data_IF_406141621834
#
_entry.id   IF_406141621834
#
_cell.length_a   1.000
_cell.length_b   1.000
_cell.length_c   1.000
_cell.angle_alpha   90.00
_cell.angle_beta   90.00
_cell.angle_gamma   90.00
#
_symmetry.space_group_name_H-M   'P 1'
#
loop_
_entity.id
_entity.type
_entity.pdbx_description
1 polymer ?
#
# COMPACT_ATOMS: atom_id res chain seq x y z
N UNK A 1 0.74 1.93 5.04
CA UNK A 1 0.05 1.50 3.80
C UNK A 1 -0.47 2.57 3.33
N UNK A 2 -0.37 2.81 2.13
CA UNK A 2 -1.48 3.39 0.96
C UNK A 2 -2.73 2.89 0.85
N UNK A 3 -3.40 2.89 -0.44
CA UNK A 3 -4.61 1.82 -0.86
C UNK A 3 -4.26 0.46 -1.04
N UNK A 4 -5.45 -0.07 -0.46
CA UNK A 4 -4.36 -1.80 -1.44
C UNK A 4 -5.80 -2.25 -1.61
N UNK A 5 -5.36 -3.48 -2.15
CA UNK A 5 -6.49 -4.12 -2.93
C UNK A 5 -7.33 -4.87 -1.72
N UNK A 6 -8.20 -4.62 -0.70
CA UNK A 6 -8.90 -5.68 -0.03
C UNK A 6 -10.21 -5.18 -0.34
N UNK A 7 -11.15 -6.17 0.45
CA UNK A 7 -12.66 -6.47 0.07
C UNK A 7 -13.37 -5.26 0.02
N UNK A 8 -12.74 -4.17 0.99
CA UNK A 8 -13.37 -2.98 1.32
C UNK A 8 -13.40 -2.17 -0.26
N UNK A 9 -12.12 -2.44 -0.11
CA UNK A 9 -12.07 -1.55 -1.79
C UNK A 9 -12.48 -1.81 -2.67
N UNK A 10 -12.89 -3.13 -2.55
CA UNK A 10 -13.78 -4.01 -3.80
C UNK A 10 -14.92 -3.60 -4.22
N UNK A 11 -15.63 -3.33 -2.62
CA UNK A 11 -17.18 -2.45 -2.88
C UNK A 11 -16.76 -0.93 -3.27
N UNK A 12 -15.73 0.05 -3.45
CA UNK A 12 -16.18 1.08 -4.16
C UNK A 12 -16.58 1.11 -5.74
N UNK A 13 -17.64 2.16 -5.92
CA UNK A 13 -17.52 2.53 -6.94
C UNK A 13 -16.29 2.59 -8.31
N UNK A 14 -16.18 2.52 -9.06
CA UNK A 14 -15.50 2.42 -10.36
C UNK A 14 -14.40 3.90 -10.06
N UNK A 15 -15.76 4.92 -10.50
CA UNK A 15 -15.19 6.28 -10.27
C UNK A 15 -14.56 6.54 -9.35
N UNK A 16 -14.80 6.01 -8.39
CA UNK A 16 -13.76 6.47 -6.94
C UNK A 16 -12.48 5.53 -7.01
N UNK A 17 -12.70 4.68 -7.28
CA UNK A 17 -11.43 3.38 -7.60
C UNK A 17 -10.28 4.23 -8.32
N UNK A 18 -10.69 4.70 -9.67
CA UNK A 18 -10.48 5.71 -10.79
C UNK A 18 -9.16 6.86 -10.03
N UNK A 19 -10.44 7.55 -9.88
CA UNK A 19 -9.90 8.87 -8.63
C UNK A 19 -8.49 8.69 -7.76
N UNK A 20 -8.88 7.53 -7.28
CA UNK A 20 -7.88 7.18 -6.20
C UNK A 20 -6.63 6.33 -6.80
N UNK A 21 -6.42 5.72 -7.75
CA UNK A 21 -5.40 5.40 -8.56
C UNK A 21 -4.65 6.60 -9.28
N UNK A 22 -5.71 7.73 -9.73
CA UNK A 22 -5.13 8.63 -10.72
C UNK A 22 -4.25 9.77 -9.80
N UNK A 23 -3.65 9.43 -8.47
CA UNK A 23 -3.05 10.20 -7.30
C UNK A 23 -2.04 9.57 -6.90
N UNK A 24 -1.87 7.86 -7.59
CA UNK A 24 -0.67 7.44 -6.92
C UNK A 24 -0.23 7.10 -7.94
N UNK A 25 1.71 7.52 -7.64
CA UNK A 25 2.72 7.08 -8.82
C UNK A 25 3.34 6.63 -9.57
N UNK A 26 2.82 5.14 -8.68
CA UNK A 26 2.85 3.82 -9.25
C UNK A 26 1.55 3.39 -10.69
N UNK A 27 0.11 4.48 -10.29
CA UNK A 27 -0.82 4.26 -11.19
C UNK A 27 -1.48 2.77 -10.44
N UNK A 28 -1.37 2.10 -9.62
CA UNK A 28 -2.38 1.26 -9.55
C UNK A 28 -2.52 1.29 -7.54
N UNK A 29 -3.69 0.34 -7.12
CA UNK A 29 -3.18 0.00 -5.79
C UNK A 29 -2.59 -0.95 -5.45
N UNK A 30 -2.02 -0.90 -4.24
CA UNK A 30 -1.02 -2.11 -3.58
C UNK A 30 -1.88 -3.56 -3.90
N UNK A 31 -0.89 -4.78 -3.23
CA UNK A 31 -1.47 -5.57 -3.13
C UNK A 31 -1.59 -5.67 -1.79
N UNK A 32 -2.38 -6.84 -0.88
CA UNK A 32 -2.17 -7.37 0.32
C UNK A 32 -0.91 -8.23 0.26
N UNK A 33 -0.60 -9.11 -0.58
CA UNK A 33 0.92 -9.58 -0.64
C UNK A 33 2.27 -8.73 -0.68
N UNK A 34 2.23 -7.61 -1.16
CA UNK A 34 3.22 -6.26 -1.02
C UNK A 34 3.31 -5.78 0.44
N UNK A 35 2.26 -5.72 1.48
CA UNK A 35 1.88 -5.61 2.88
C UNK A 35 2.86 -6.69 3.48
N UNK A 36 2.81 -7.95 3.52
CA UNK A 36 2.96 -9.18 3.40
C UNK A 36 4.46 -9.49 3.38
N UNK A 37 5.12 -8.78 2.10
CA UNK A 37 6.18 -8.78 2.55
C UNK A 37 7.41 -7.98 2.82
N UNK A 38 6.63 -6.87 3.30
CA UNK A 38 7.14 -5.39 4.22
C UNK A 38 7.39 -5.95 5.59
N UNK A 39 6.49 -6.88 6.13
CA UNK A 39 6.16 -7.58 7.33
C UNK A 39 7.37 -8.85 7.39
N UNK A 40 7.34 -9.13 6.71
CA UNK A 40 8.62 -10.22 6.50
C UNK A 40 9.96 -9.76 6.48
N UNK A 41 10.09 -8.79 5.83
CA UNK A 41 11.39 -7.85 5.73
C UNK A 41 11.34 -7.36 7.39
N UNK A 42 10.32 -6.79 7.84
CA UNK A 42 10.86 -6.34 9.26
C UNK A 42 11.33 -7.23 10.45
N UNK A 43 10.26 -8.68 10.03
CA UNK A 43 10.54 -9.37 11.21
C UNK A 43 12.21 -10.57 10.74
N UNK A 44 12.57 -9.61 9.96
CA UNK A 44 13.92 -10.73 9.31
C UNK A 44 15.01 -9.44 9.77
N UNK A 45 14.95 -8.40 9.66
CA UNK A 45 15.92 -7.62 10.16
C UNK A 45 15.71 -7.02 11.53
N UNK A 46 16.68 -7.80 12.41
CA UNK A 46 16.73 -7.30 13.40
C UNK A 46 17.19 -6.23 14.31
N UNK A 47 17.91 -5.27 13.50
CA UNK A 47 17.99 -4.21 13.70
C UNK A 47 17.50 -2.55 12.72
N UNK A 48 16.31 -3.46 12.88
CA UNK A 48 15.20 -1.72 12.18
C UNK A 48 14.02 -2.14 13.98
N UNK A 49 14.00 -0.82 14.24
CA UNK A 49 13.22 -0.70 15.43
C UNK A 49 13.18 0.78 15.36
N UNK A 50 12.23 1.35 16.21
CA UNK A 50 11.39 2.97 15.87
C UNK A 50 11.12 3.40 14.50
N UNK A 51 11.02 2.75 13.37
CA UNK A 51 11.36 3.30 12.43
C UNK A 51 9.36 2.95 11.76
N UNK A 52 9.27 3.70 10.45
CA UNK A 52 8.16 3.77 9.60
C UNK A 52 8.58 2.85 8.06
N UNK A 53 7.84 1.87 7.94
CA UNK A 53 8.04 1.67 6.62
C UNK A 53 7.03 2.14 5.47
N UNK A 54 6.94 3.57 4.53
CA UNK A 54 5.99 3.35 3.97
C UNK A 54 5.69 2.60 2.75
N UNK A 55 4.44 2.69 2.26
CA UNK A 55 4.03 1.36 1.05
C UNK A 55 2.98 1.77 0.79
N UNK A 56 2.71 2.83 -0.22
CA UNK A 56 1.63 3.71 -0.99
C UNK A 56 1.89 3.83 -2.19
N UNK A 57 2.83 3.42 -3.02
CA UNK A 57 2.88 3.71 -4.34
C UNK A 57 3.30 5.23 -4.66
N UNK A 58 4.10 5.99 -3.58
CA UNK A 58 4.29 7.53 -3.75
C UNK A 58 3.62 8.38 -3.54
N UNK A 59 2.07 7.76 -3.36
CA UNK A 59 1.50 8.99 -2.67
C UNK A 59 1.37 9.83 -1.63
N UNK A 60 2.53 9.18 -1.13
CA UNK A 60 2.97 10.97 -0.19
C UNK A 60 4.22 11.11 -0.18
N UNK A 61 4.72 12.15 -0.24
CA UNK A 61 6.29 12.58 -0.90
C UNK A 61 6.15 13.98 -0.16
#
# INVERSE_FOLDING_TARGET
PGFIETEMTAGMKPEALEKMTAGIPLKRMGKPVEIAHSVAYIFENDYYTGRVLELDGGLRL
#
